data_IF_615915429078
#
_entry.id   IF_615915429078
#
_cell.length_a   1.000
_cell.length_b   1.000
_cell.length_c   1.000
_cell.angle_alpha   90.00
_cell.angle_beta   90.00
_cell.angle_gamma   90.00
#
_symmetry.space_group_name_H-M   'P 1'
#
loop_
_entity.id
_entity.type
_entity.pdbx_description
1 polymer ?
#
# COMPACT_ATOMS: atom_id res chain seq x y z
N UNK A 1 22.54 -10.28 -5.90
CA UNK A 1 21.04 -10.05 -6.24
C UNK A 1 20.14 -11.08 -6.24
N UNK A 2 19.34 -11.28 -5.07
CA UNK A 2 18.11 -12.04 -4.98
C UNK A 2 17.39 -11.20 -5.51
N UNK A 3 16.61 -11.35 -6.62
CA UNK A 3 15.19 -10.94 -6.89
C UNK A 3 14.33 -11.93 -6.42
N UNK A 4 13.99 -12.65 -5.46
CA UNK A 4 12.64 -12.57 -4.94
C UNK A 4 11.49 -12.09 -5.29
N UNK A 5 10.91 -12.66 -6.85
CA UNK A 5 9.91 -11.92 -7.02
C UNK A 5 8.95 -12.78 -5.74
N UNK A 6 8.87 -11.71 -4.98
CA UNK A 6 7.64 -12.07 -3.96
C UNK A 6 5.85 -12.52 -4.36
N UNK A 7 5.81 -13.88 -4.92
CA UNK A 7 4.83 -14.38 -5.40
C UNK A 7 3.59 -13.72 -4.28
N UNK A 8 2.40 -12.46 -5.19
CA UNK A 8 1.81 -11.86 -3.87
C UNK A 8 0.20 -12.61 -4.69
N UNK A 9 -0.44 -13.19 -3.53
CA UNK A 9 -1.42 -13.87 -3.90
C UNK A 9 -1.95 -12.68 -4.03
N UNK A 10 -3.98 -13.07 -4.62
CA UNK A 10 -4.57 -11.56 -4.85
C UNK A 10 -4.78 -11.46 -3.59
N UNK A 11 -5.04 -9.66 -3.61
CA UNK A 11 -5.36 -8.81 -2.45
C UNK A 11 -6.63 -9.44 -1.70
N UNK A 12 -6.54 -9.82 -0.91
CA UNK A 12 -7.93 -10.35 0.25
C UNK A 12 -7.75 -9.44 0.71
N UNK A 13 -9.07 -9.43 1.93
CA UNK A 13 -9.68 -8.55 3.34
C UNK A 13 -8.29 -9.21 4.49
N UNK A 14 -7.90 -10.92 4.09
CA UNK A 14 -7.23 -10.78 4.97
C UNK A 14 -6.09 -10.09 4.66
N UNK A 15 -5.66 -9.57 4.25
CA UNK A 15 -4.22 -9.05 3.53
C UNK A 15 -4.43 -7.57 4.24
N UNK A 16 -5.70 -6.95 4.81
CA UNK A 16 -5.78 -5.60 4.74
C UNK A 16 -5.49 -6.28 6.71
N UNK A 17 -6.60 -7.14 6.71
CA UNK A 17 -6.97 -7.25 8.37
C UNK A 17 -4.93 -7.53 9.03
N UNK A 18 -4.04 -8.01 8.24
CA UNK A 18 -2.39 -8.58 8.57
C UNK A 18 -2.08 -7.33 8.76
N UNK A 19 -1.92 -6.44 7.30
CA UNK A 19 -1.58 -5.07 7.54
C UNK A 19 -1.95 -4.09 8.51
N UNK A 20 -3.04 -3.79 9.23
CA UNK A 20 -3.31 -3.55 10.46
C UNK A 20 -3.01 -4.06 11.62
N UNK A 21 -3.21 -5.86 12.03
CA UNK A 21 -2.29 -6.12 12.97
C UNK A 21 -1.48 -5.84 13.34
N UNK A 22 -0.01 -5.98 11.91
CA UNK A 22 1.01 -5.43 12.21
C UNK A 22 1.84 -4.06 12.22
N UNK A 23 0.67 -3.24 11.84
CA UNK A 23 0.72 -1.74 12.53
C UNK A 23 0.38 -1.30 13.86
N UNK A 24 -0.65 -2.11 14.46
CA UNK A 24 -1.08 -2.17 15.48
C UNK A 24 0.42 -2.65 16.48
N UNK A 25 0.52 -3.84 16.32
CA UNK A 25 1.59 -4.08 17.54
C UNK A 25 3.56 -3.31 17.01
N UNK A 26 3.41 -2.97 15.80
CA UNK A 26 4.80 -2.10 15.82
C UNK A 26 4.79 -0.78 17.16
N UNK A 27 5.83 -0.98 17.48
CA UNK A 27 6.08 0.07 18.56
C UNK A 27 6.51 1.60 17.82
N UNK A 28 6.07 1.90 17.44
CA UNK A 28 6.15 4.22 16.93
C UNK A 28 4.81 4.62 18.11
N UNK A 29 4.75 5.65 17.34
CA UNK A 29 4.48 7.19 18.46
C UNK A 29 3.30 6.95 17.64
N UNK A 30 1.83 6.94 18.68
CA UNK A 30 0.33 6.61 18.17
C UNK A 30 -0.13 7.78 17.27
N UNK A 31 0.71 8.50 16.90
CA UNK A 31 0.37 9.90 16.17
C UNK A 31 0.49 9.05 14.92
N UNK A 32 1.57 8.47 14.51
CA UNK A 32 2.12 7.74 13.36
C UNK A 32 1.48 6.63 12.90
N UNK A 33 1.12 5.90 13.87
CA UNK A 33 0.43 4.87 13.91
C UNK A 33 -1.29 5.24 13.49
N UNK A 34 -1.54 6.03 13.66
CA UNK A 34 -3.52 6.43 13.14
C UNK A 34 -3.09 6.71 11.80
N UNK A 35 -1.98 7.31 11.33
CA UNK A 35 -1.39 7.96 10.10
C UNK A 35 -1.30 6.60 8.91
N UNK A 36 -0.99 6.09 9.67
CA UNK A 36 -0.34 4.29 9.22
C UNK A 36 -1.92 3.34 9.09
N UNK A 37 -2.83 3.56 10.12
CA UNK A 37 -4.25 3.06 9.86
C UNK A 37 -5.32 3.25 8.57
N UNK A 38 -5.28 4.83 8.93
CA UNK A 38 -6.05 5.71 8.13
C UNK A 38 -5.47 5.31 6.80
N UNK A 39 -4.05 5.50 6.20
CA UNK A 39 -3.59 5.28 4.78
C UNK A 39 -3.91 3.85 4.56
N UNK A 40 -3.85 2.62 5.61
CA UNK A 40 -4.46 1.35 5.35
C UNK A 40 -5.07 1.12 4.69
N UNK A 41 -5.96 1.97 5.53
CA UNK A 41 -8.31 1.90 5.39
C UNK A 41 -7.70 2.30 4.22
N UNK A 42 -7.73 3.38 3.65
CA UNK A 42 -7.97 4.02 2.46
C UNK A 42 -7.37 3.32 1.40
N UNK A 43 -6.45 2.81 1.52
CA UNK A 43 -5.52 1.68 0.21
C UNK A 43 -6.33 0.36 0.13
N UNK A 44 -6.88 -0.03 1.27
CA UNK A 44 -7.70 -1.45 1.45
C UNK A 44 -8.78 -1.49 0.77
N UNK A 45 -9.90 -0.25 1.44
CA UNK A 45 -10.83 -0.44 1.63
C UNK A 45 -11.29 0.82 -0.09
N UNK A 46 -10.85 1.61 0.02
CA UNK A 46 -11.32 2.73 -1.17
C UNK A 46 -10.98 2.54 -2.32
N UNK A 47 -9.47 2.39 -2.16
CA UNK A 47 -9.28 2.01 -3.33
C UNK A 47 -9.52 0.75 -4.08
N UNK A 48 -10.09 -0.32 -2.75
CA UNK A 48 -10.79 -1.83 -3.22
C UNK A 48 -12.13 -1.61 -4.35
N UNK A 49 -12.80 -0.52 -4.04
CA UNK A 49 -13.90 0.11 -4.63
C UNK A 49 -13.51 0.80 -6.03
N UNK A 50 -12.52 1.05 -6.15
CA UNK A 50 -12.35 2.28 -6.90
C UNK A 50 -12.20 1.38 -8.61
N UNK A 51 -12.86 1.80 -9.81
CA UNK A 51 -13.08 1.20 -11.23
C UNK A 51 -11.64 1.93 -11.63
N UNK A 52 -10.55 0.99 -11.04
CA UNK A 52 -9.31 1.73 -12.14
C UNK A 52 -9.17 0.59 -13.45
N UNK A 53 -8.75 1.11 -14.33
CA UNK A 53 -9.53 0.33 -15.61
C UNK A 53 -8.20 0.99 -16.45
N UNK A 54 -7.47 1.95 -16.28
CA UNK A 54 -6.27 2.54 -16.92
C UNK A 54 -5.23 2.86 -16.13
N UNK A 55 -3.71 3.20 -16.90
CA UNK A 55 -2.52 3.12 -16.15
C UNK A 55 -2.90 4.24 -15.60
N UNK A 56 -3.35 5.35 -16.33
CA UNK A 56 -3.16 6.93 -15.54
C UNK A 56 -4.07 7.37 -13.89
N UNK A 57 -5.41 5.87 -14.16
CA UNK A 57 -5.67 5.97 -12.62
C UNK A 57 -5.16 5.45 -11.45
N UNK A 58 -4.03 4.33 -12.01
CA UNK A 58 -3.87 3.33 -11.14
C UNK A 58 -1.97 4.30 -10.83
N UNK A 59 -1.70 4.65 -11.71
CA UNK A 59 -0.36 5.89 -11.11
C UNK A 59 -0.80 6.94 -10.26
N UNK A 60 -1.98 7.37 -10.54
CA UNK A 60 -2.37 8.75 -9.78
C UNK A 60 -3.01 8.21 -7.90
N UNK A 61 -3.91 6.71 -8.36
CA UNK A 61 -3.80 6.50 -6.88
C UNK A 61 -2.62 6.03 -6.38
N UNK A 62 -1.48 5.52 -7.14
CA UNK A 62 -0.18 5.32 -6.12
C UNK A 62 0.03 6.48 -5.58
N UNK A 63 0.10 7.72 -6.30
CA UNK A 63 0.83 8.88 -6.09
C UNK A 63 0.14 9.39 -4.39
N UNK A 64 -1.23 9.48 -4.55
CA UNK A 64 -1.92 9.59 -3.42
C UNK A 64 -1.83 8.83 -2.15
N UNK A 65 -1.95 7.75 -2.75
CA UNK A 65 -1.00 6.73 -1.62
C UNK A 65 0.24 6.67 -0.93
N UNK A 66 1.28 6.97 -1.87
CA UNK A 66 2.25 7.46 -1.01
C UNK A 66 2.53 9.04 -0.74
N UNK A 67 1.35 9.84 -1.33
CA UNK A 67 1.05 11.51 -0.54
C UNK A 67 0.76 11.15 0.94
N UNK A 68 0.08 10.16 1.43
CA UNK A 68 -0.60 9.71 2.35
C UNK A 68 0.33 9.23 3.55
N UNK A 69 1.42 8.47 3.02
CA UNK A 69 2.28 7.48 3.74
C UNK A 69 3.26 9.46 4.30
N UNK A 70 3.28 9.96 2.95
CA UNK A 70 4.25 10.93 3.39
C UNK A 70 3.97 11.60 4.74
N UNK A 71 2.10 12.11 4.59
CA UNK A 71 1.59 13.12 5.44
C UNK A 71 1.72 12.34 6.87
N UNK A 72 1.31 10.66 7.05
CA UNK A 72 1.32 9.98 8.15
C UNK A 72 2.83 10.06 8.78
N UNK A 73 3.78 10.35 8.07
CA UNK A 73 5.16 10.24 8.45
C UNK A 73 5.49 11.91 9.19
N UNK A 74 4.80 12.51 9.39
CA UNK A 74 4.60 14.12 9.52
C UNK A 74 4.60 14.26 11.16
N UNK A 75 5.86 14.72 12.13
CA UNK A 75 6.05 14.28 13.26
C UNK A 75 6.47 13.04 13.98
N UNK A 76 6.70 11.96 13.23
CA UNK A 76 7.56 10.82 13.15
C UNK A 76 8.95 10.77 13.68
N UNK A 77 9.55 9.99 14.30
CA UNK A 77 11.13 10.08 14.52
C UNK A 77 11.56 9.49 13.95
N UNK A 78 12.94 9.89 13.66
CA UNK A 78 13.96 8.67 12.74
C UNK A 78 13.95 7.17 13.23
N UNK A 79 13.32 7.19 14.41
CA UNK A 79 13.45 5.52 14.85
C UNK A 79 12.09 5.05 14.62
N UNK A 80 11.03 5.79 14.95
CA UNK A 80 9.55 4.90 14.36
C UNK A 80 9.88 5.43 12.97
N UNK A 81 10.53 6.11 11.76
CA UNK A 81 10.73 5.61 10.55
C UNK A 81 11.02 4.48 10.51
N UNK A 82 12.00 4.14 10.88
CA UNK A 82 12.90 3.19 10.58
C UNK A 82 12.19 1.61 10.99
N UNK A 83 11.35 1.68 11.85
CA UNK A 83 10.82 0.42 12.07
C UNK A 83 9.41 0.68 11.80
N UNK A 84 8.90 1.57 10.64
CA UNK A 84 7.81 1.08 10.47
C UNK A 84 8.06 1.22 8.65
N UNK A 85 9.17 1.56 8.08
CA UNK A 85 9.79 1.22 6.31
C UNK A 85 8.97 0.14 6.19
N UNK A 86 9.67 -1.22 6.77
CA UNK A 86 9.05 -2.36 6.32
C UNK A 86 7.28 -2.61 6.26
N UNK A 87 6.70 -1.92 7.16
CA UNK A 87 5.05 -1.78 6.59
C UNK A 87 4.60 -0.67 5.72
N UNK A 88 5.27 0.49 5.44
CA UNK A 88 5.00 1.48 4.17
C UNK A 88 5.45 0.40 2.92
N UNK A 89 6.55 -0.09 2.84
CA UNK A 89 6.77 -0.97 1.58
C UNK A 89 5.96 -2.03 1.79
N UNK A 90 5.15 -2.88 2.78
CA UNK A 90 4.38 -3.85 2.05
C UNK A 90 2.71 -3.22 1.74
N UNK A 91 2.78 -2.36 1.94
CA UNK A 91 1.18 -1.13 1.98
C UNK A 91 1.60 -0.96 0.03
N UNK A 92 2.48 -0.32 0.45
CA UNK A 92 2.99 -0.22 -1.41
C UNK A 92 3.10 -1.29 -2.39
N UNK A 93 3.81 -2.51 -1.96
CA UNK A 93 4.01 -3.35 -2.90
C UNK A 93 2.84 -4.09 -3.08
N UNK A 94 1.91 -4.40 -2.26
CA UNK A 94 0.52 -4.77 -1.98
C UNK A 94 -0.31 -3.85 -3.20
N UNK A 95 -0.40 -2.65 -2.49
CA UNK A 95 -1.38 -1.55 -3.58
C UNK A 95 -0.99 -2.22 -5.22
N UNK A 96 0.69 -1.78 -5.49
CA UNK A 96 1.47 -1.78 -6.76
C UNK A 96 0.63 -3.17 -7.41
N UNK A 97 0.73 -3.96 -6.98
CA UNK A 97 0.35 -5.72 -7.28
C UNK A 97 -1.11 -5.82 -7.36
N UNK A 98 -1.96 -5.17 -6.92
CA UNK A 98 -3.59 -5.28 -7.52
C UNK A 98 -3.64 -4.41 -8.30
N UNK A 99 -3.11 -2.91 -8.52
CA UNK A 99 -3.45 -2.29 -9.68
C UNK A 99 -2.53 -2.91 -10.71
N UNK A 100 -1.51 -3.74 -10.69
CA UNK A 100 -1.19 -4.70 -12.26
C UNK A 100 -2.57 -5.47 -12.18
N UNK A 101 -2.69 -6.18 -11.44
CA UNK A 101 -3.74 -7.52 -11.55
C UNK A 101 -4.94 -6.62 -12.14
N UNK A 102 -5.68 -5.31 -11.55
CA UNK A 102 -6.89 -5.05 -12.60
C UNK A 102 -6.25 -4.57 -13.67
N UNK A 103 -5.62 -4.20 -14.16
CA UNK A 103 -5.24 -3.20 -15.66
C UNK A 103 -4.75 -4.53 -16.35
N UNK A 104 -4.32 -6.04 -16.01
CA UNK A 104 -4.02 -6.89 -16.81
C UNK A 104 -5.72 -7.84 -16.90
N UNK A 105 -6.33 -7.66 -16.27
CA UNK A 105 -7.64 -8.06 -16.41
C UNK A 105 -8.88 -7.62 -16.92
N UNK A 106 -8.22 -5.90 -17.11
CA UNK A 106 -9.11 -5.38 -18.18
C UNK A 106 -8.78 -4.69 -19.39
N UNK A 107 -7.27 -5.29 -19.68
CA UNK A 107 -6.73 -5.50 -20.68
C UNK A 107 -5.38 -5.74 -21.22
N UNK A 108 -5.26 -7.04 -21.46
CA UNK A 108 -3.99 -7.81 -21.62
C UNK A 108 -3.04 -7.48 -22.13
N UNK A 109 -3.20 -6.46 -23.01
CA UNK A 109 -2.09 -5.86 -23.72
C UNK A 109 -1.41 -4.75 -23.57
N UNK A 110 -2.18 -4.32 -22.35
CA UNK A 110 -1.83 -2.63 -22.49
C UNK A 110 -0.76 -2.62 -21.52
N UNK A 111 0.02 -3.28 -21.04
CA UNK A 111 1.29 -2.95 -19.74
C UNK A 111 2.47 -2.93 -20.85
N UNK A 112 2.72 -1.64 -20.87
CA UNK A 112 4.33 -1.58 -21.00
C UNK A 112 4.82 -0.60 -19.92
N UNK A 113 5.67 -1.28 -18.87
CA UNK A 113 6.25 -0.35 -17.81
C UNK A 113 7.32 0.08 -17.72
#
# INVERSE_FOLDING_TARGET
MVNEIIDFEPFTRNDRDAVLDMIKTTHISENYKSGLVNTANWMFDDIFYLEIYTIDSAKKALREAEQRLMDARAGASEEDLKKAEFLEQTMLNRLKHRLVRTIEGACSDCIDW
#
